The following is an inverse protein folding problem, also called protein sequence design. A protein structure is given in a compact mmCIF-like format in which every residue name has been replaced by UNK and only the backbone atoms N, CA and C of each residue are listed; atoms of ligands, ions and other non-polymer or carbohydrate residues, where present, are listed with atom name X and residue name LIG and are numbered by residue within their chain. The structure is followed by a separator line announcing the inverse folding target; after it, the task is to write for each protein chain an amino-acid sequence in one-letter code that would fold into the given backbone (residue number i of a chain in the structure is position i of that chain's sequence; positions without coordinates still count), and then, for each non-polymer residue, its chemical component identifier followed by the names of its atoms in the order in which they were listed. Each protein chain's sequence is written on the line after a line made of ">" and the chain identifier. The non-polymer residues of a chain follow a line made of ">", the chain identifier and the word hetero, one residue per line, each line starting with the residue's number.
data_IF_394552203649
#
_entry.id   IF_394552203649
#
_cell.length_a   1.000
_cell.length_b   1.000
_cell.length_c   1.000
_cell.angle_alpha   90.00
_cell.angle_beta   90.00
_cell.angle_gamma   90.00
#
_symmetry.space_group_name_H-M   'P 1'
#
loop_
_entity.id
_entity.type
_entity.pdbx_description
1 polymer ?
#
# COMPACT_ATOMS: atom_id res chain seq x y z
N UNK A 1 18.92 3.34 3.40
CA UNK A 1 18.76 3.80 1.94
C UNK A 1 17.67 5.01 2.11
N UNK A 2 18.65 6.31 1.32
CA UNK A 2 17.64 7.74 1.84
C UNK A 2 16.72 8.17 0.38
N UNK A 3 15.65 8.72 1.16
CA UNK A 3 14.69 9.38 0.06
C UNK A 3 15.12 9.94 -0.76
N UNK A 4 16.03 9.83 -1.53
CA UNK A 4 16.92 10.60 -2.54
C UNK A 4 16.20 10.14 -3.90
N UNK A 5 16.07 8.82 -4.43
CA UNK A 5 15.61 8.45 -6.11
C UNK A 5 14.85 8.43 -6.50
N UNK A 6 13.84 8.96 -5.63
CA UNK A 6 11.96 9.23 -6.05
C UNK A 6 11.47 10.12 -6.08
N UNK A 7 10.73 10.54 -7.47
CA UNK A 7 10.28 11.54 -7.95
C UNK A 7 8.94 12.61 -6.67
N UNK A 8 9.21 13.82 -5.80
CA UNK A 8 8.09 15.03 -5.74
C UNK A 8 7.22 14.33 -5.78
N UNK A 9 6.54 14.05 -6.86
CA UNK A 9 4.81 13.10 -7.13
C UNK A 9 4.65 12.43 -6.38
N UNK A 10 5.63 11.00 -6.24
CA UNK A 10 5.61 9.84 -5.85
C UNK A 10 5.78 9.89 -4.13
N UNK A 11 6.42 10.73 -4.06
CA UNK A 11 6.74 10.90 -2.46
C UNK A 11 5.55 11.82 -2.11
N UNK A 12 5.01 12.29 -2.48
CA UNK A 12 3.22 12.72 -1.88
C UNK A 12 2.02 11.66 -2.19
N UNK A 13 2.43 10.86 -3.09
CA UNK A 13 1.23 9.63 -3.11
C UNK A 13 1.33 9.05 -1.82
N UNK A 14 3.15 8.80 -1.75
CA UNK A 14 3.14 7.32 -1.14
C UNK A 14 2.51 8.06 0.54
N UNK A 15 2.78 9.57 1.09
CA UNK A 15 2.64 9.85 2.11
C UNK A 15 1.10 9.87 2.19
N UNK A 16 0.36 10.30 1.30
CA UNK A 16 -0.95 10.17 0.58
C UNK A 16 -1.45 8.79 1.55
N UNK A 17 -0.71 7.71 0.63
CA UNK A 17 -0.87 5.97 0.72
C UNK A 17 -0.73 5.74 2.64
N UNK A 18 0.24 6.32 3.15
CA UNK A 18 0.32 6.06 5.07
C UNK A 18 -0.85 6.72 5.42
N UNK A 19 -0.90 8.14 4.73
CA UNK A 19 -2.00 9.05 5.68
C UNK A 19 -3.52 8.27 5.54
N UNK A 20 -3.56 7.76 4.76
CA UNK A 20 -5.07 7.13 4.35
C UNK A 20 -4.99 5.64 5.37
N UNK A 21 -3.98 5.24 4.73
CA UNK A 21 -3.95 3.46 6.03
C UNK A 21 -3.70 4.04 7.38
N UNK A 22 -3.36 5.18 7.69
CA UNK A 22 -3.64 4.95 9.65
C UNK A 22 -4.95 5.60 9.86
N UNK A 23 -5.54 6.54 8.75
CA UNK A 23 -7.41 6.43 9.14
C UNK A 23 -8.04 5.79 9.52
N UNK A 24 -7.39 4.69 8.67
CA UNK A 24 -8.41 3.14 8.34
C UNK A 24 -7.82 2.50 9.19
N UNK A 25 -7.20 2.93 10.32
CA UNK A 25 -6.31 1.33 11.07
C UNK A 25 -4.99 0.08 10.88
N UNK A 26 -5.10 0.82 9.38
CA UNK A 26 -4.38 -0.32 8.18
C UNK A 26 -3.02 -0.02 8.20
N UNK A 27 -2.78 0.63 8.86
CA UNK A 27 -1.03 1.62 8.71
C UNK A 27 0.03 0.20 8.44
N UNK A 28 -0.31 -1.27 9.32
CA UNK A 28 0.51 -2.26 9.19
C UNK A 28 0.53 -3.00 7.75
N UNK A 29 -0.28 -2.02 6.91
CA UNK A 29 -0.55 -3.00 5.63
C UNK A 29 0.88 -2.41 4.53
N UNK A 30 0.94 -0.93 4.94
CA UNK A 30 1.92 -0.13 3.79
C UNK A 30 3.19 -0.44 4.26
N UNK A 31 3.84 -1.04 3.64
CA UNK A 31 5.49 -1.08 3.96
C UNK A 31 6.22 0.37 3.87
N UNK A 32 7.25 0.07 5.35
CA UNK A 32 8.27 1.15 5.67
C UNK A 32 9.18 1.70 4.25
N UNK A 33 8.80 0.40 3.58
CA UNK A 33 10.25 0.64 2.24
C UNK A 33 9.33 1.32 1.29
N UNK A 34 9.30 2.61 0.46
CA UNK A 34 8.96 3.19 -0.43
C UNK A 34 8.82 2.34 -1.83
N UNK A 35 10.20 1.77 -2.08
CA UNK A 35 9.89 0.84 -3.22
C UNK A 35 8.56 -0.41 -3.26
N UNK A 36 8.33 -0.37 -2.12
CA UNK A 36 7.41 -1.81 -2.21
C UNK A 36 5.95 -1.49 -3.30
N UNK A 37 5.61 0.14 -3.17
CA UNK A 37 4.60 0.91 -3.65
C UNK A 37 4.79 1.62 -5.03
N UNK A 38 6.08 1.64 -5.47
CA UNK A 38 6.59 2.00 -6.52
C UNK A 38 5.94 1.73 -7.87
N UNK A 39 5.51 0.55 -7.83
CA UNK A 39 5.05 -0.35 -9.20
C UNK A 39 3.80 0.20 -8.98
N UNK A 40 2.73 0.19 -7.86
CA UNK A 40 1.57 0.97 -8.43
C UNK A 40 1.40 1.94 -8.78
N UNK A 41 2.15 3.23 -8.53
CA UNK A 41 2.26 4.23 -8.79
C UNK A 41 2.79 4.40 -10.17
N UNK A 42 3.71 3.73 -10.92
CA UNK A 42 3.69 3.33 -11.92
C UNK A 42 2.83 2.71 -12.83
N UNK A 43 1.99 1.86 -12.07
CA UNK A 43 0.58 1.71 -12.57
C UNK A 43 -0.40 2.38 -12.89
N UNK A 44 -0.04 3.89 -12.46
CA UNK A 44 -1.07 4.97 -12.35
C UNK A 44 -1.91 4.60 -11.25
N UNK A 45 -1.98 3.77 -10.60
CA UNK A 45 -3.07 3.34 -8.90
C UNK A 45 -2.74 4.48 -8.82
N UNK A 46 -4.05 5.22 -7.75
CA UNK A 46 -4.03 5.82 -6.75
C UNK A 46 -3.95 5.49 -5.14
N UNK A 47 -3.64 5.53 -4.30
CA UNK A 47 -2.87 5.71 -3.22
C UNK A 47 -4.07 4.94 -2.51
N UNK A 48 -5.68 5.17 -2.70
CA UNK A 48 -6.84 4.80 -1.98
C UNK A 48 -6.62 2.90 -2.92
N UNK A 49 -6.44 3.53 -3.89
CA UNK A 49 -6.25 1.83 -4.85
C UNK A 49 -5.71 0.77 -4.47
N UNK A 50 -4.36 1.13 -4.05
CA UNK A 50 -3.05 0.47 -4.05
C UNK A 50 -3.86 0.20 -2.47
N UNK A 51 -4.24 1.05 -1.16
CA UNK A 51 -4.58 0.53 -0.04
C UNK A 51 -6.04 -0.49 -0.26
N UNK A 52 -6.75 -0.41 -0.53
CA UNK A 52 -7.87 -1.61 -1.37
C UNK A 52 -7.35 -2.72 -1.38
N UNK A 53 -6.06 -2.94 -2.34
CA UNK A 53 -5.68 -4.57 -3.24
C UNK A 53 -4.81 -4.27 -1.96
N UNK A 54 -3.82 -3.55 -0.99
CA UNK A 54 -3.42 -4.46 0.10
C UNK A 54 -4.19 -5.02 1.51
N UNK A 55 -5.68 -4.25 1.28
CA UNK A 55 -6.20 -4.74 2.40
C UNK A 55 -6.53 -6.23 1.79
N UNK A 56 -7.36 -6.15 0.35
CA UNK A 56 -7.52 -7.65 0.08
C UNK A 56 -6.74 -8.78 0.17
N UNK A 57 -5.69 -8.38 -0.13
CA UNK A 57 -4.50 -9.54 -0.03
C UNK A 57 -4.02 -9.64 1.36
N UNK A 58 -4.36 -8.92 2.31
CA UNK A 58 -3.88 -9.30 3.71
C UNK A 58 -5.10 -9.84 4.03
N UNK A 59 -6.29 -9.61 3.89
CA UNK A 59 -7.50 -10.67 4.13
C UNK A 59 -7.34 -11.75 3.47
N UNK A 60 -6.44 -11.78 2.43
CA UNK A 60 -6.97 -13.08 1.95
C UNK A 60 -5.76 -13.96 2.65
N UNK A 61 -4.68 -12.98 3.12
CA UNK A 61 -3.77 -13.85 4.49
C UNK A 61 -3.88 -14.52 5.26
N UNK A 62 -5.05 -13.05 6.27
CA UNK A 62 -5.37 -13.72 7.44
C UNK A 62 -6.40 -14.64 7.16
N UNK A 63 -7.17 -15.51 6.58
CA UNK A 63 -7.91 -16.47 6.21
C UNK A 63 -7.08 -17.75 6.30
N UNK A 64 -6.70 -18.37 7.73
CA UNK A 64 -6.42 -19.22 8.04
C UNK A 64 -7.90 -19.98 7.99
N UNK A 65 -8.19 -21.18 6.58
CA UNK A 65 -9.06 -22.10 6.69
C UNK A 65 -10.43 -22.35 6.55
N UNK A 66 -11.08 -22.08 5.37
CA UNK A 66 -12.66 -22.76 5.31
C UNK A 66 -13.51 -21.80 4.08
N UNK A 67 -13.90 -22.47 3.15
CA UNK A 67 -13.89 -24.03 2.62
C UNK A 67 -13.72 -24.64 1.39
N UNK A 68 -13.49 -25.69 1.44
CA UNK A 68 -14.05 -25.92 -0.27
C UNK A 68 -14.83 -25.82 -1.14
N UNK A 69 -14.73 -25.76 -2.22
CA UNK A 69 -15.63 -26.66 -3.46
C UNK A 69 -14.74 -26.68 -4.68
#
# INVERSE_FOLDING_TARGET
>A
MTVSEYSQDFLRWYDALKSLAQNSDASWLVSSDPKAHFAAYQNSLSPEEELAELDELAQWRGCGCGGGA
#
